data_IF_299561848512
#
_entry.id   IF_299561848512
#
_cell.length_a   1.000
_cell.length_b   1.000
_cell.length_c   1.000
_cell.angle_alpha   90.00
_cell.angle_beta   90.00
_cell.angle_gamma   90.00
#
_symmetry.space_group_name_H-M   'P 1'
#
loop_
_entity.id
_entity.type
_entity.pdbx_description
1 polymer ?
#
# COMPACT_ATOMS: atom_id res chain seq x y z
N UNK A 1 43.34 -15.77 -11.82
CA UNK A 1 42.79 -15.33 -10.27
C UNK A 1 42.55 -13.98 -9.85
N UNK A 2 43.45 -13.19 -10.46
CA UNK A 2 42.89 -11.88 -10.09
C UNK A 2 41.40 -11.63 -10.67
N UNK A 3 41.25 -12.04 -11.81
CA UNK A 3 40.01 -11.18 -12.46
C UNK A 3 39.13 -12.39 -11.79
N UNK A 4 38.79 -13.15 -11.23
CA UNK A 4 37.75 -13.88 -10.71
C UNK A 4 37.22 -13.44 -8.98
N UNK A 5 38.38 -12.78 -8.77
CA UNK A 5 38.56 -11.85 -7.55
C UNK A 5 37.66 -10.84 -7.68
N UNK A 6 38.02 -9.82 -8.93
CA UNK A 6 37.15 -8.63 -8.78
C UNK A 6 35.83 -8.98 -9.64
N UNK A 7 35.64 -10.03 -10.25
CA UNK A 7 33.97 -10.12 -10.66
C UNK A 7 32.80 -10.29 -9.34
N UNK A 8 33.65 -11.58 -8.57
CA UNK A 8 33.24 -11.69 -7.19
C UNK A 8 32.78 -10.58 -6.24
N UNK A 9 34.17 -9.35 -6.16
CA UNK A 9 33.96 -8.41 -5.69
C UNK A 9 32.70 -7.42 -5.94
N UNK A 10 32.53 -7.38 -7.15
CA UNK A 10 31.40 -6.40 -8.37
C UNK A 10 30.25 -7.01 -7.68
N UNK A 11 30.28 -8.14 -7.82
CA UNK A 11 28.98 -8.89 -7.84
C UNK A 11 28.57 -8.96 -6.31
N UNK A 12 29.25 -8.97 -5.51
CA UNK A 12 28.98 -8.40 -4.28
C UNK A 12 28.46 -7.61 -4.17
N UNK A 13 29.30 -6.63 -4.68
CA UNK A 13 28.81 -4.98 -4.23
C UNK A 13 27.43 -4.53 -4.99
N UNK A 14 27.18 -4.93 -5.86
CA UNK A 14 25.88 -4.93 -6.94
C UNK A 14 24.80 -5.65 -5.85
N UNK A 15 25.07 -6.54 -5.06
CA UNK A 15 24.07 -8.03 -4.46
C UNK A 15 23.76 -6.49 -3.11
N UNK A 16 24.90 -5.48 -2.51
CA UNK A 16 24.68 -4.91 -1.19
C UNK A 16 23.75 -3.77 -1.87
N UNK A 17 24.42 -3.44 -3.30
CA UNK A 17 23.54 -2.15 -3.63
C UNK A 17 21.93 -2.28 -3.82
N UNK A 18 21.66 -3.53 -4.55
CA UNK A 18 20.40 -3.87 -4.89
C UNK A 18 19.61 -4.62 -3.62
N UNK A 19 20.12 -4.83 -2.41
CA UNK A 19 19.37 -5.19 -1.42
C UNK A 19 19.40 -4.03 -0.11
N UNK A 20 19.93 -2.67 -0.55
CA UNK A 20 20.06 -1.12 -0.26
C UNK A 20 19.13 -0.22 -0.99
N UNK A 21 19.18 -0.40 -1.70
CA UNK A 21 18.12 0.36 -2.86
C UNK A 21 17.11 -0.81 -2.90
N UNK A 22 15.71 -0.07 -3.07
CA UNK A 22 14.26 -1.02 -3.23
C UNK A 22 13.76 -0.94 -4.94
N UNK A 23 15.14 -1.16 -5.67
CA UNK A 23 15.09 -1.51 -6.91
C UNK A 23 13.76 -2.14 -7.51
N UNK A 24 13.94 -3.39 -6.66
CA UNK A 24 12.66 -4.58 -7.46
C UNK A 24 11.00 -4.31 -6.87
N UNK A 25 11.12 -3.07 -6.05
CA UNK A 25 9.79 -2.63 -5.49
C UNK A 25 9.21 -1.09 -6.16
N UNK A 26 10.41 -0.41 -7.15
CA UNK A 26 10.59 0.42 -7.97
C UNK A 26 9.97 0.04 -9.14
N UNK A 27 10.20 -1.12 -9.26
CA UNK A 27 10.03 -2.00 -10.73
C UNK A 27 8.55 -2.23 -10.67
N UNK A 28 8.09 -2.99 -9.40
CA UNK A 28 6.90 -3.03 -9.19
C UNK A 28 5.77 -2.09 -9.13
N UNK A 29 5.98 -1.15 -8.84
CA UNK A 29 5.12 0.30 -8.73
C UNK A 29 4.95 0.43 -10.66
N UNK A 30 5.94 0.57 -10.77
CA UNK A 30 5.94 1.10 -12.61
C UNK A 30 5.44 0.10 -13.76
N UNK A 31 5.24 -1.24 -13.15
CA UNK A 31 4.44 -2.20 -13.86
C UNK A 31 3.17 -2.29 -13.19
N UNK A 32 2.52 -1.85 -12.19
CA UNK A 32 1.56 -1.42 -11.73
C UNK A 32 0.89 -0.39 -11.93
N UNK A 33 1.24 0.60 -12.63
CA UNK A 33 1.10 2.01 -12.87
C UNK A 33 0.83 2.71 -11.78
N UNK A 34 1.40 2.67 -10.35
CA UNK A 34 1.66 3.60 -9.58
C UNK A 34 3.21 4.38 -9.59
N UNK A 35 2.92 5.31 -9.12
CA UNK A 35 3.87 6.15 -10.05
C UNK A 35 4.41 6.49 -8.22
N UNK A 36 5.98 5.71 -8.06
CA UNK A 36 6.86 5.77 -7.03
C UNK A 36 8.15 6.23 -7.38
N UNK A 37 8.80 7.21 -6.76
CA UNK A 37 10.13 7.79 -6.96
C UNK A 37 11.10 7.02 -6.21
N UNK A 38 12.43 6.88 -6.76
CA UNK A 38 13.01 5.70 -5.85
C UNK A 38 13.35 6.40 -4.63
N UNK A 39 13.56 7.71 -4.74
CA UNK A 39 14.19 9.07 -3.43
C UNK A 39 12.96 8.51 -2.49
N UNK A 40 11.45 8.73 -3.40
CA UNK A 40 10.36 8.31 -2.49
C UNK A 40 9.93 7.01 -1.12
N UNK A 41 10.33 6.23 -2.34
CA UNK A 41 10.69 4.31 -1.13
C UNK A 41 11.63 4.90 -0.17
N UNK A 42 12.98 5.37 -0.53
CA UNK A 42 14.08 6.02 -0.01
C UNK A 42 13.95 6.78 1.54
N UNK A 43 13.09 7.47 1.25
CA UNK A 43 12.60 8.78 1.97
C UNK A 43 11.22 7.90 3.37
N UNK A 44 10.58 6.80 2.54
CA UNK A 44 9.69 6.25 3.58
C UNK A 44 10.39 5.05 4.58
N UNK A 45 11.67 4.64 3.98
CA UNK A 45 12.32 3.74 4.95
C UNK A 45 13.36 4.93 6.05
N UNK A 46 13.78 6.34 5.50
CA UNK A 46 13.82 6.85 6.59
C UNK A 46 12.74 7.39 7.67
N UNK A 47 11.76 7.49 7.21
CA UNK A 47 11.16 7.59 8.18
C UNK A 47 10.13 6.74 8.76
N UNK A 48 10.78 5.44 8.82
CA UNK A 48 10.29 4.30 9.11
C UNK A 48 9.12 3.83 8.91
N UNK A 49 8.43 3.99 7.46
CA UNK A 49 6.92 3.40 7.17
C UNK A 49 7.38 2.51 5.84
N UNK A 50 7.07 0.93 6.47
CA UNK A 50 7.65 -0.10 5.13
C UNK A 50 7.26 0.14 3.48
N UNK A 51 7.64 0.34 3.03
CA UNK A 51 7.19 0.97 1.57
C UNK A 51 6.72 -0.10 0.45
N UNK A 52 6.90 -1.52 1.03
CA UNK A 52 6.14 -2.39 0.07
C UNK A 52 4.76 -2.90 1.03
N UNK A 53 4.40 -2.16 1.66
CA UNK A 53 3.49 -2.21 2.23
C UNK A 53 2.23 -1.08 1.86
N UNK A 54 2.62 -0.22 1.99
CA UNK A 54 2.38 0.99 1.06
C UNK A 54 1.58 1.16 -0.55
N UNK A 55 3.00 0.59 -1.14
CA UNK A 55 3.01 0.50 -2.49
C UNK A 55 2.04 -0.98 -2.86
N UNK A 56 2.01 -2.01 -2.09
CA UNK A 56 0.97 -3.41 -2.31
C UNK A 56 -0.46 -2.49 -2.20
N UNK A 57 -0.41 -1.69 -1.53
CA UNK A 57 -1.98 -1.63 -0.54
C UNK A 57 -2.87 -0.37 -1.93
N UNK A 58 -1.91 0.20 -2.48
CA UNK A 58 -1.85 0.98 -3.63
C UNK A 58 -2.24 -0.01 -4.97
N UNK A 59 -1.38 -1.03 -5.38
CA UNK A 59 -1.78 -1.48 -6.67
C UNK A 59 -2.84 -2.32 -6.15
N UNK A 60 -3.19 -2.52 -5.34
CA UNK A 60 -5.08 -3.44 -4.72
C UNK A 60 -5.77 -2.84 -4.69
N UNK A 61 -5.87 -1.31 -4.50
CA UNK A 61 -6.59 -0.42 -4.85
C UNK A 61 -6.88 0.41 -6.29
N UNK A 62 -5.81 0.50 -6.73
CA UNK A 62 -5.65 0.86 -8.19
C UNK A 62 -6.44 -0.50 -8.92
N UNK A 63 -6.39 -1.75 -9.05
CA UNK A 63 -6.45 -2.81 -9.56
C UNK A 63 -8.45 -2.65 -9.01
N UNK A 64 -8.48 -2.84 -7.84
CA UNK A 64 -10.23 -2.56 -7.93
C UNK A 64 -10.71 -1.09 -8.43
N UNK A 65 -10.08 -0.16 -9.13
CA UNK A 65 -10.29 1.10 -9.54
C UNK A 65 -10.29 1.94 -8.83
N UNK A 66 -10.13 1.67 -7.54
CA UNK A 66 -9.76 3.21 -6.01
C UNK A 66 -8.66 3.75 -6.82
N UNK A 67 -8.34 4.79 -7.83
CA UNK A 67 -7.06 5.36 -7.70
C UNK A 67 -6.88 6.52 -7.26
N UNK A 68 -7.68 7.21 -6.78
CA UNK A 68 -7.68 8.51 -6.09
C UNK A 68 -7.38 8.63 -4.49
N UNK A 69 -6.42 7.91 -4.14
CA UNK A 69 -5.61 7.60 -2.96
C UNK A 69 -4.19 7.98 -2.73
N UNK A 70 -4.63 9.46 -1.81
CA UNK A 70 -2.93 10.32 -1.86
C UNK A 70 -1.74 9.20 -0.95
N UNK A 71 -0.94 8.40 -1.12
CA UNK A 71 -0.01 7.74 -0.42
C UNK A 71 0.74 8.57 0.51
N UNK A 72 0.62 9.73 1.02
CA UNK A 72 0.40 10.41 1.78
C UNK A 72 -0.56 10.08 3.50
N UNK A 73 -2.10 10.24 3.17
CA UNK A 73 -2.89 9.67 3.52
C UNK A 73 -1.74 8.26 4.31
N UNK A 74 -2.05 7.37 3.80
CA UNK A 74 -1.68 5.76 4.31
C UNK A 74 -0.15 5.84 4.85
N UNK A 75 0.94 6.79 4.37
CA UNK A 75 2.31 7.05 5.37
C UNK A 75 1.83 7.67 6.86
N UNK A 76 0.82 8.75 6.82
CA UNK A 76 0.44 8.94 8.26
C UNK A 76 -0.59 8.21 8.76
N UNK A 77 -1.45 7.21 8.37
CA UNK A 77 -2.33 6.52 8.91
C UNK A 77 -1.22 5.38 9.70
N UNK A 78 -0.25 4.61 8.70
CA UNK A 78 0.70 3.72 9.32
C UNK A 78 1.48 4.01 10.42
N UNK A 79 1.96 5.64 10.24
CA UNK A 79 2.76 6.25 10.81
C UNK A 79 1.80 6.09 12.28
N UNK A 80 0.65 6.82 12.32
CA UNK A 80 -0.35 6.78 13.62
C UNK A 80 -0.57 5.21 13.98
N UNK A 81 -0.15 4.38 13.72
CA UNK A 81 -0.24 2.96 14.31
C UNK A 81 -1.27 2.34 13.83
N UNK A 82 -1.87 2.52 12.81
CA UNK A 82 -3.20 2.45 11.93
C UNK A 82 -3.09 1.04 11.10
N UNK A 83 -3.88 0.58 10.37
CA UNK A 83 -4.34 -0.48 9.65
C UNK A 83 -4.49 -0.21 8.75
N UNK A 84 -2.88 0.14 7.55
CA UNK A 84 -3.31 0.18 6.09
C UNK A 84 -4.09 -0.64 5.19
N UNK A 85 -3.94 -1.89 5.29
CA UNK A 85 -4.38 -2.86 4.65
C UNK A 85 -6.06 -3.36 4.94
N UNK A 86 -6.50 -3.17 6.44
CA UNK A 86 -7.80 -3.08 6.54
C UNK A 86 -8.97 -1.86 5.58
N UNK A 87 -7.77 -0.82 6.08
CA UNK A 87 -8.16 0.53 5.34
C UNK A 87 -9.00 -0.11 3.76
N UNK A 88 -8.02 -0.52 3.04
CA UNK A 88 -8.05 -0.73 1.43
C UNK A 88 -8.81 -2.08 1.37
N UNK A 89 -8.97 -3.07 1.84
CA UNK A 89 -9.61 -4.24 2.14
C UNK A 89 -11.26 -3.40 1.94
N UNK A 90 -11.52 -2.66 3.55
CA UNK A 90 -12.41 -1.93 3.47
C UNK A 90 -12.99 -1.18 2.40
N UNK A 91 -12.43 -0.03 1.82
CA UNK A 91 -12.89 0.43 0.95
C UNK A 91 -12.94 -0.01 -0.67
N UNK A 92 -12.69 -1.71 -0.76
CA UNK A 92 -12.76 -2.19 -1.87
C UNK A 92 -14.05 -2.96 -1.75
N UNK A 93 -14.35 -3.43 -0.34
CA UNK A 93 -15.52 -3.78 0.05
C UNK A 93 -16.60 -2.53 0.36
N UNK A 94 -16.56 -1.56 0.16
CA UNK A 94 -17.48 -0.48 0.52
C UNK A 94 -17.66 -0.21 -1.20
N UNK A 95 -16.69 0.00 -1.93
CA UNK A 95 -17.02 0.61 -3.38
C UNK A 95 -17.83 -0.58 -4.20
N UNK A 96 -17.30 -2.41 -3.66
CA UNK A 96 -18.32 -3.16 -4.42
C UNK A 96 -19.94 -3.34 -3.94
N UNK A 97 -20.14 -2.99 -2.75
CA UNK A 97 -21.41 -2.42 -2.39
C UNK A 97 -21.83 -1.41 -2.74
N UNK A 98 -21.53 -0.22 -3.50
CA UNK A 98 -21.47 0.89 -4.02
C UNK A 98 -22.04 1.96 -2.51
N UNK A 99 -20.92 1.80 -1.90
CA UNK A 99 -21.01 2.53 -0.78
C UNK A 99 -19.76 4.01 -1.11
N UNK A 100 -20.44 4.75 -1.12
CA UNK A 100 -19.50 6.38 -0.85
C UNK A 100 -18.56 6.15 0.37
N UNK A 101 -17.57 5.12 0.40
CA UNK A 101 -16.40 5.75 1.45
C UNK A 101 -14.92 6.43 1.16
N UNK A 102 -14.93 7.26 1.78
CA UNK A 102 -13.34 8.11 1.92
C UNK A 102 -12.16 7.63 2.22
N UNK A 103 -11.25 7.62 1.98
CA UNK A 103 -9.82 7.09 2.63
C UNK A 103 -9.72 7.75 4.12
N UNK A 104 -10.02 9.10 4.11
CA UNK A 104 -9.77 9.68 4.81
C UNK A 104 -11.02 8.74 6.36
N UNK A 105 -12.09 8.98 5.84
CA UNK A 105 -13.20 8.44 7.03
C UNK A 105 -12.79 6.80 7.26
N UNK A 106 -12.50 6.42 6.24
CA UNK A 106 -11.75 4.73 6.67
C UNK A 106 -10.51 4.97 7.38
N UNK A 107 -9.96 5.66 7.38
CA UNK A 107 -8.59 5.75 8.03
C UNK A 107 -8.99 6.28 9.83
N UNK A 108 -9.74 7.24 10.45
CA UNK A 108 -10.36 7.27 10.77
C UNK A 108 -11.40 6.43 11.86
N UNK A 109 -12.20 5.72 11.21
CA UNK A 109 -12.71 4.49 12.00
C UNK A 109 -11.73 3.49 12.03
N UNK A 110 -10.99 3.15 11.50
CA UNK A 110 -9.62 2.18 11.96
C UNK A 110 -8.94 2.58 12.92
N UNK A 111 -8.72 4.02 13.28
CA UNK A 111 -7.72 4.32 14.62
C UNK A 111 -8.64 4.23 15.30
N UNK A 112 -10.26 4.43 15.13
CA UNK A 112 -11.05 4.46 16.42
C UNK A 112 -11.36 2.77 16.66
N UNK A 113 -10.70 1.52 16.08
CA UNK A 113 -10.95 0.46 16.35
C UNK A 113 -11.83 -0.28 15.56
N UNK A 114 -12.33 0.20 14.85
CA UNK A 114 -13.77 -0.32 13.94
C UNK A 114 -13.29 -1.26 12.56
N UNK A 115 -13.75 -2.60 12.58
CA UNK A 115 -13.13 -3.01 11.51
C UNK A 115 -14.10 -3.02 10.28
N UNK A 116 -13.41 -2.29 9.33
CA UNK A 116 -13.86 -1.16 8.02
C UNK A 116 -14.12 -2.29 7.16
N UNK A 117 -13.73 -3.89 6.83
CA UNK A 117 -14.35 -4.71 6.13
C UNK A 117 -15.71 -4.84 6.70
N UNK A 118 -16.12 -5.05 8.24
CA UNK A 118 -16.86 -5.84 8.39
C UNK A 118 -18.26 -4.96 8.50
N UNK A 119 -17.78 -3.38 9.01
CA UNK A 119 -18.96 -2.41 8.53
C UNK A 119 -19.17 -2.31 7.34
N UNK A 120 -18.23 -2.60 6.38
CA UNK A 120 -18.93 -2.07 5.09
C UNK A 120 -19.73 -3.32 4.57
N UNK A 121 -19.63 -4.68 5.09
CA UNK A 121 -19.94 -5.82 4.25
C UNK A 121 -21.69 -5.68 5.25
N UNK A 122 -21.84 -5.29 6.79
CA UNK A 122 -22.87 -4.99 7.17
C UNK A 122 -23.57 -4.27 6.89
N UNK A 123 -23.51 -2.98 5.81
CA UNK A 123 -23.56 -2.06 5.74
C UNK A 123 -24.36 -2.37 4.06
N UNK A 124 -23.87 -3.44 3.54
CA UNK A 124 -24.55 -3.82 2.29
C UNK A 124 -25.22 -5.00 2.46
N UNK A 125 -25.17 -5.79 3.40
CA UNK A 125 -25.90 -6.73 3.56
C UNK A 125 -27.57 -5.74 4.01
N UNK A 126 -27.60 -5.22 5.10
CA UNK A 126 -28.92 -4.25 5.14
C UNK A 126 -29.54 -3.56 3.98
N UNK A 127 -28.36 -3.11 3.12
CA UNK A 127 -29.25 -2.63 1.57
C UNK A 127 -29.79 -3.51 1.09
N UNK A 128 -29.08 -4.55 0.97
CA UNK A 128 -29.38 -5.71 -0.37
C UNK A 128 -31.40 -6.30 0.98
N UNK A 129 -31.34 -6.29 2.13
CA UNK A 129 -32.63 -6.97 2.66
C UNK A 129 -33.51 -5.94 2.54
N UNK A 130 -33.26 -4.38 2.41
CA UNK A 130 -34.63 -3.14 2.27
C UNK A 130 -35.31 -3.23 1.36
N UNK A 131 -34.51 -3.89 -0.54
CA UNK A 131 -34.80 -3.60 -1.81
C UNK A 131 -35.34 -4.60 -2.28
N UNK A 132 -35.91 -5.81 -1.23
CA UNK A 132 -36.72 -7.02 -1.64
C UNK A 132 -37.93 -7.36 -0.85
#
# INVERSE_FOLDING_TARGET
>A
MSSTLITTSILILILLFLYYVPFLLWLATKSSGVEFGLIELILMRLRKVPPALIVKSLITAKEAGISDIDKHILEAHFLAGGNVTNVIQGLIAAKKAGLKLTVQKACKADLSGIDIVEAAETVAKNRNSSNG
#
